data_IF_033612935555
#
_entry.id   IF_033612935555
#
_cell.length_a   1.000
_cell.length_b   1.000
_cell.length_c   1.000
_cell.angle_alpha   90.00
_cell.angle_beta   90.00
_cell.angle_gamma   90.00
#
_symmetry.space_group_name_H-M   'P 1'
#
loop_
_entity.id
_entity.type
_entity.pdbx_description
1 polymer ?
#
# COMPACT_ATOMS: atom_id res chain seq x y z
N UNK A 1 -11.21 6.98 -6.69
CA UNK A 1 -11.01 5.56 -7.02
C UNK A 1 -10.42 4.75 -6.46
N UNK A 2 -10.57 3.82 -6.25
CA UNK A 2 -10.20 2.95 -5.10
C UNK A 2 -9.84 1.28 -5.09
N UNK A 3 -8.34 0.98 -5.32
CA UNK A 3 -7.42 0.64 -5.81
C UNK A 3 -7.01 -1.01 -4.59
N UNK A 4 -8.02 -1.65 -4.71
CA UNK A 4 -7.48 -2.73 -4.49
C UNK A 4 -6.27 -3.86 -4.73
N UNK A 5 -5.25 -3.65 -4.07
CA UNK A 5 -4.03 -4.06 -4.79
C UNK A 5 -3.67 -5.40 -3.97
N UNK A 6 -3.39 -6.32 -5.03
CA UNK A 6 -2.95 -7.87 -4.47
C UNK A 6 -1.66 -8.52 -4.46
N UNK A 7 -1.02 -9.11 -3.23
CA UNK A 7 0.04 -9.70 -3.28
C UNK A 7 0.13 -10.54 -4.34
N UNK A 8 1.90 -10.48 -5.36
CA UNK A 8 2.09 -11.47 -6.29
C UNK A 8 3.41 -12.05 -5.92
N UNK A 9 3.71 -13.15 -5.80
CA UNK A 9 5.38 -13.65 -5.92
C UNK A 9 5.89 -14.48 -7.37
N UNK A 10 6.54 -13.84 -8.19
CA UNK A 10 7.26 -14.70 -9.20
C UNK A 10 8.66 -15.41 -8.64
N UNK A 11 8.42 -16.56 -8.98
CA UNK A 11 10.05 -17.44 -8.50
C UNK A 11 10.74 -17.52 -10.33
N UNK A 12 11.95 -17.03 -10.12
CA UNK A 12 12.82 -17.27 -11.00
C UNK A 12 13.84 -18.25 -10.32
N UNK A 13 14.68 -18.95 -11.33
CA UNK A 13 15.93 -19.99 -10.88
C UNK A 13 16.99 -19.71 -9.51
N UNK A 14 16.66 -18.32 -9.70
CA UNK A 14 17.63 -17.60 -8.41
C UNK A 14 17.63 -16.62 -7.32
N UNK A 15 16.54 -16.10 -7.82
CA UNK A 15 15.40 -15.36 -7.03
C UNK A 15 14.30 -14.74 -6.97
N UNK A 16 13.40 -14.90 -5.08
CA UNK A 16 11.99 -14.72 -5.18
C UNK A 16 12.57 -13.02 -5.47
N UNK A 17 11.41 -12.50 -6.33
CA UNK A 17 11.20 -10.96 -6.56
C UNK A 17 10.03 -10.58 -5.71
N UNK A 18 9.65 -9.81 -4.04
CA UNK A 18 8.58 -9.14 -4.38
C UNK A 18 7.91 -8.63 -5.09
N UNK A 19 6.58 -8.95 -5.77
CA UNK A 19 5.80 -8.01 -6.80
C UNK A 19 4.59 -7.97 -6.02
N UNK A 20 4.22 -8.12 -5.35
CA UNK A 20 2.92 -8.05 -4.11
C UNK A 20 3.35 -6.49 -3.27
N UNK A 21 2.42 -6.09 -2.48
CA UNK A 21 2.70 -5.00 -1.41
C UNK A 21 3.26 -5.45 -0.35
N UNK A 22 4.05 -5.02 0.22
CA UNK A 22 4.59 -3.52 -0.19
C UNK A 22 5.37 -2.75 -1.65
N UNK A 23 5.99 -3.62 -2.40
CA UNK A 23 6.80 -3.32 -3.44
C UNK A 23 5.81 -2.05 -4.31
N UNK A 24 6.54 -1.25 -4.57
CA UNK A 24 6.25 0.19 -5.29
C UNK A 24 5.43 -0.54 -6.27
N UNK A 25 6.20 -1.80 -7.44
CA UNK A 25 5.86 -1.98 -8.96
C UNK A 25 4.51 -2.12 -8.90
N UNK A 26 3.85 -2.61 -8.10
CA UNK A 26 2.43 -2.90 -7.99
C UNK A 26 1.53 -1.73 -7.88
N UNK A 27 2.06 -0.93 -7.10
CA UNK A 27 1.29 0.72 -7.02
C UNK A 27 1.42 1.37 -8.09
N UNK A 28 2.51 1.17 -9.00
CA UNK A 28 2.32 2.28 -9.90
C UNK A 28 1.61 1.20 -11.53
N UNK A 29 1.47 -0.02 -11.26
CA UNK A 29 0.87 -0.57 -12.07
C UNK A 29 -0.82 -0.06 -11.79
N UNK A 30 -1.40 -0.20 -10.74
CA UNK A 30 -2.18 0.03 -10.43
C UNK A 30 -2.57 1.55 -10.63
N UNK A 31 -1.68 2.54 -10.72
CA UNK A 31 -1.86 3.84 -11.10
C UNK A 31 -1.96 4.03 -12.91
N UNK A 32 -1.05 3.35 -13.11
CA UNK A 32 -1.27 3.70 -14.97
C UNK A 32 -2.44 2.88 -15.36
N UNK A 33 -3.34 1.99 -14.76
CA UNK A 33 -4.59 1.07 -15.26
C UNK A 33 -5.19 2.03 -14.89
N UNK A 34 -5.49 3.00 -13.83
CA UNK A 34 -6.30 3.55 -13.53
C UNK A 34 -6.48 4.82 -13.91
N UNK A 35 -5.68 4.92 -14.70
CA UNK A 35 -6.07 6.59 -15.64
C UNK A 35 -5.55 8.08 -14.64
N UNK A 36 -5.62 8.07 -13.41
CA UNK A 36 -6.11 9.08 -12.35
C UNK A 36 -4.82 9.79 -12.00
N UNK A 37 -5.13 10.98 -12.02
CA UNK A 37 -3.96 12.14 -11.89
C UNK A 37 -3.56 12.23 -10.94
N UNK A 38 -4.51 11.82 -9.64
CA UNK A 38 -4.16 12.12 -8.01
C UNK A 38 -4.73 10.68 -7.42
N UNK A 39 -4.25 9.62 -7.23
CA UNK A 39 -4.97 8.17 -6.95
C UNK A 39 -4.64 8.09 -5.33
N UNK A 40 -5.44 7.51 -4.48
CA UNK A 40 -5.27 7.38 -3.01
C UNK A 40 -5.57 6.26 -2.97
N UNK A 41 -4.60 5.79 -1.75
CA UNK A 41 -4.33 4.45 -1.41
C UNK A 41 -5.19 4.19 -0.23
N UNK A 42 -6.21 3.08 -0.06
CA UNK A 42 -6.99 2.50 0.71
C UNK A 42 -6.81 1.58 1.34
N UNK A 43 -6.40 1.32 2.03
CA UNK A 43 -5.94 0.09 2.91
C UNK A 43 -6.12 -0.31 4.31
N UNK A 44 -6.33 -1.26 5.23
CA UNK A 44 -6.00 -1.85 6.76
C UNK A 44 -4.89 -2.06 7.62
N UNK A 45 -3.67 -2.53 6.07
CA UNK A 45 -2.91 -2.57 6.42
C UNK A 45 -1.96 -1.84 6.80
N UNK A 46 -1.09 -1.24 7.93
CA UNK A 46 -0.01 -0.44 8.05
C UNK A 46 1.25 -1.00 7.12
N UNK A 47 1.63 -1.94 7.33
CA UNK A 47 3.24 -2.61 6.54
C UNK A 47 3.00 -2.99 5.20
N UNK A 48 1.91 -2.96 4.44
CA UNK A 48 2.08 -3.21 2.77
C UNK A 48 1.35 -2.09 2.29
N UNK A 49 -0.08 -1.83 2.58
CA UNK A 49 -0.95 -0.39 1.99
C UNK A 49 -0.18 0.16 2.12
N UNK A 50 -0.07 0.71 3.34
CA UNK A 50 0.21 2.21 3.60
C UNK A 50 1.94 2.03 3.74
N UNK A 51 2.29 2.08 4.02
CA UNK A 51 3.81 1.64 3.94
C UNK A 51 4.05 1.68 2.42
N UNK A 52 3.42 0.56 1.51
CA UNK A 52 4.07 0.94 0.17
C UNK A 52 3.46 1.75 -0.78
N UNK A 53 2.19 2.57 -0.40
CA UNK A 53 1.46 3.06 -1.11
C UNK A 53 2.44 4.82 -0.81
N UNK A 54 2.73 4.70 0.21
CA UNK A 54 3.93 5.63 0.80
C UNK A 54 5.01 6.20 0.28
N UNK A 55 5.49 4.74 -0.02
CA UNK A 55 6.92 4.34 -0.35
C UNK A 55 6.90 4.61 -2.15
N UNK A 56 5.87 4.81 -2.98
CA UNK A 56 5.34 4.52 -4.37
C UNK A 56 4.93 6.44 -4.30
N UNK A 57 5.21 7.16 -3.26
CA UNK A 57 4.42 8.47 -3.30
C UNK A 57 2.86 8.75 -3.55
N UNK A 58 2.26 7.90 -3.17
CA UNK A 58 1.06 7.77 -2.96
C UNK A 58 0.52 8.48 -1.33
N UNK A 59 -0.23 9.23 -1.64
CA UNK A 59 -1.42 9.61 -0.33
C UNK A 59 -2.32 8.35 0.41
N UNK A 60 -2.48 7.49 1.69
CA UNK A 60 -2.38 7.05 2.36
C UNK A 60 -3.46 6.81 2.92
N UNK A 61 -4.75 6.10 3.40
CA UNK A 61 -6.01 6.15 4.14
C UNK A 61 -5.86 4.72 4.64
N UNK A 62 -5.62 4.94 6.21
CA UNK A 62 -5.84 3.53 6.85
C UNK A 62 -6.99 3.15 7.16
N UNK A 63 -7.85 2.51 7.03
CA UNK A 63 -9.50 2.00 7.21
C UNK A 63 -9.97 1.17 7.86
N UNK A 64 -10.65 1.27 9.08
CA UNK A 64 -10.62 0.20 10.25
C UNK A 64 -9.75 0.18 11.44
N UNK A 65 -9.75 -0.45 12.10
CA UNK A 65 -8.98 -1.02 13.50
C UNK A 65 -7.86 -1.27 12.94
N UNK A 66 -6.98 -1.10 11.70
CA UNK A 66 -5.83 -1.68 11.42
C UNK A 66 -5.01 -1.33 12.31
N UNK A 67 -4.98 -2.67 13.37
CA UNK A 67 -3.81 -2.57 15.11
C UNK A 67 -2.50 -3.39 14.35
N UNK A 68 -1.87 -2.75 13.93
CA UNK A 68 -0.40 -2.68 14.75
C UNK A 68 0.69 -1.28 14.34
N UNK A 69 1.60 -0.96 15.14
CA UNK A 69 2.42 -0.07 14.65
C UNK A 69 3.58 -0.62 14.47
N UNK A 70 3.64 -0.32 12.67
CA UNK A 70 4.75 -1.28 11.72
C UNK A 70 6.04 -0.51 12.35
N UNK A 71 7.42 -0.53 12.12
CA UNK A 71 8.53 -0.05 12.04
C UNK A 71 8.36 -0.46 10.61
N UNK A 72 8.15 0.73 9.88
CA UNK A 72 9.25 1.38 8.73
C UNK A 72 10.41 0.86 8.09
N UNK A 73 10.55 0.49 6.96
CA UNK A 73 11.98 0.05 6.25
C UNK A 73 12.70 0.88 6.94
N UNK A 74 12.69 2.05 7.59
CA UNK A 74 13.54 2.67 8.56
C UNK A 74 13.68 3.21 9.65
N UNK A 75 13.17 2.03 10.52
CA UNK A 75 12.82 1.69 11.74
C UNK A 75 11.94 3.49 11.96
N UNK A 76 11.24 4.02 11.08
CA UNK A 76 10.38 5.00 11.22
C UNK A 76 8.82 4.51 11.41
N UNK A 77 8.20 4.55 12.53
CA UNK A 77 6.92 4.22 12.52
C UNK A 77 5.83 4.74 10.82
N UNK A 78 5.32 3.74 10.63
CA UNK A 78 4.84 4.02 9.31
C UNK A 78 3.35 5.34 9.76
N UNK A 79 3.30 6.49 9.39
CA UNK A 79 2.57 7.26 9.28
C UNK A 79 1.29 7.65 8.27
N UNK A 80 -0.07 7.13 8.52
CA UNK A 80 -0.70 7.20 7.07
C UNK A 80 -0.74 8.54 6.68
N UNK A 81 -1.76 8.95 5.89
CA UNK A 81 -2.12 10.36 5.19
C UNK A 81 -3.37 10.59 6.15
N UNK A 82 -4.54 9.80 6.13
CA UNK A 82 -5.58 9.91 6.95
C UNK A 82 -6.03 8.55 7.49
N UNK A 83 -6.83 8.95 8.57
CA UNK A 83 -7.35 7.67 9.00
C UNK A 83 -9.06 7.88 9.31
N UNK A 84 -9.60 6.36 9.18
CA UNK A 84 -11.00 6.39 8.78
C UNK A 84 -11.17 5.36 10.06
N UNK A 85 -12.28 4.91 10.95
CA UNK A 85 -12.76 4.16 11.52
C UNK A 85 -13.40 3.20 10.82
N UNK A 86 -14.14 3.80 9.50
CA UNK A 86 -14.74 2.82 8.60
C UNK A 86 -15.46 3.26 7.59
N UNK A 87 -15.67 2.64 5.89
CA UNK A 87 -15.75 3.00 4.50
C UNK A 87 -17.53 3.34 4.57
N UNK A 88 -18.18 3.11 5.60
CA UNK A 88 -19.52 2.39 5.74
C UNK A 88 -20.09 3.67 6.83
N UNK A 89 -19.69 4.56 7.34
CA UNK A 89 -20.31 5.53 8.01
C UNK A 89 -20.19 6.71 7.45
#
# INVERSE_FOLDING_TARGET
>A
MIARVSTAHCRDDRSATRLGKPSRAIFEVACRQLGASRPVMLGDQLATDIAGALGAGLDAVLVGTGLAPVAGPAGNRVRPTWALPSLME
#
